data_IF_130140756137
#
_entry.id   IF_130140756137
#
_cell.length_a   1.000
_cell.length_b   1.000
_cell.length_c   1.000
_cell.angle_alpha   90.00
_cell.angle_beta   90.00
_cell.angle_gamma   90.00
#
_symmetry.space_group_name_H-M   'P 1'
#
loop_
_entity.id
_entity.type
_entity.pdbx_description
1 polymer ?
#
# COMPACT_ATOMS: atom_id res chain seq x y z
N UNK A 1 0.83 -37.59 -5.42
CA UNK A 1 0.46 -36.67 -4.10
C UNK A 1 -0.72 -37.48 -3.68
N UNK A 2 -1.50 -38.31 -3.01
CA UNK A 2 -2.99 -38.31 -2.91
C UNK A 2 -3.61 -37.72 -1.92
N UNK A 3 -4.47 -37.20 -2.46
CA UNK A 3 -5.68 -36.39 -1.65
C UNK A 3 -6.15 -37.34 -1.07
N UNK A 4 -6.36 -37.40 0.63
CA UNK A 4 -7.09 -37.87 1.57
C UNK A 4 -8.11 -36.81 1.96
N UNK A 5 -9.39 -37.60 1.69
CA UNK A 5 -10.65 -37.03 2.16
C UNK A 5 -10.99 -36.38 3.19
N UNK A 6 -11.50 -35.40 3.65
CA UNK A 6 -11.67 -34.70 5.29
C UNK A 6 -12.55 -34.73 6.12
N UNK A 7 -11.68 -35.34 7.21
CA UNK A 7 -12.18 -35.12 8.53
C UNK A 7 -11.65 -34.21 9.19
N UNK A 8 -12.57 -32.97 9.90
CA UNK A 8 -12.24 -32.27 10.62
C UNK A 8 -11.26 -31.60 11.10
N UNK A 9 -10.58 -30.95 10.07
CA UNK A 9 -9.17 -30.07 9.98
C UNK A 9 -9.67 -28.37 10.85
N UNK A 10 -10.11 -27.99 12.00
CA UNK A 10 -9.76 -26.54 12.33
C UNK A 10 -8.66 -26.08 11.70
N UNK A 11 -9.79 -25.15 10.37
CA UNK A 11 -8.99 -24.47 9.55
C UNK A 11 -7.79 -23.60 10.55
N UNK A 12 -6.41 -23.51 10.21
CA UNK A 12 -5.48 -22.74 10.69
C UNK A 12 -5.15 -21.67 9.89
N UNK A 13 -5.26 -20.15 9.62
CA UNK A 13 -4.86 -19.57 8.38
C UNK A 13 -3.21 -19.59 8.38
N UNK A 14 -2.95 -20.44 7.03
CA UNK A 14 -1.62 -20.04 6.62
C UNK A 14 -0.98 -18.52 5.98
N UNK A 15 -0.08 -18.18 6.98
CA UNK A 15 0.63 -16.66 5.67
C UNK A 15 1.69 -17.20 5.04
N UNK A 16 2.03 -17.38 3.94
CA UNK A 16 3.33 -17.50 2.93
C UNK A 16 4.02 -16.12 2.34
N UNK A 17 4.82 -15.80 3.19
CA UNK A 17 5.99 -14.80 2.49
C UNK A 17 6.94 -15.41 1.96
N UNK A 18 6.98 -14.85 0.37
CA UNK A 18 8.43 -15.44 -0.59
C UNK A 18 8.69 -14.02 -0.92
N UNK A 19 10.09 -14.06 -0.36
CA UNK A 19 11.39 -13.10 -0.72
C UNK A 19 11.90 -13.28 -1.88
N UNK A 20 11.91 -12.56 -2.84
CA UNK A 20 12.72 -13.17 -4.13
C UNK A 20 13.77 -11.63 -4.00
N UNK A 21 14.89 -12.36 -4.43
CA UNK A 21 16.33 -11.33 -4.38
C UNK A 21 17.13 -11.31 -5.65
N UNK A 22 17.16 -10.75 -6.33
CA UNK A 22 18.21 -10.54 -7.92
C UNK A 22 19.70 -10.59 -7.25
N UNK A 23 20.29 -11.71 -7.93
CA UNK A 23 21.86 -12.02 -7.74
C UNK A 23 22.87 -11.25 -6.56
N UNK A 24 23.14 -11.96 -6.16
CA UNK A 24 24.48 -11.60 -4.86
C UNK A 24 24.32 -11.93 -3.43
N UNK A 25 25.06 -12.79 -3.19
CA UNK A 25 25.36 -13.33 -1.58
C UNK A 25 24.40 -14.16 -0.98
N UNK A 26 24.83 -15.09 -0.38
CA UNK A 26 24.44 -16.10 0.53
C UNK A 26 23.77 -15.83 1.61
N UNK A 27 22.29 -16.82 1.75
CA UNK A 27 21.42 -16.52 2.46
C UNK A 27 21.00 -18.15 2.83
N UNK A 28 21.41 -18.72 4.04
CA UNK A 28 21.45 -20.30 4.08
C UNK A 28 20.04 -20.58 4.10
N UNK A 29 19.51 -21.41 3.01
CA UNK A 29 18.53 -22.70 3.10
C UNK A 29 18.82 -23.30 4.20
N UNK A 30 17.87 -23.39 5.44
CA UNK A 30 17.99 -24.85 6.42
C UNK A 30 17.25 -25.20 5.73
N UNK A 31 17.21 -26.72 5.45
CA UNK A 31 17.10 -28.09 4.87
C UNK A 31 15.47 -28.27 5.30
N UNK A 32 14.73 -29.02 4.76
CA UNK A 32 13.27 -29.66 4.93
C UNK A 32 14.18 -31.36 5.19
N UNK A 33 14.96 -31.71 6.26
CA UNK A 33 15.07 -32.91 6.87
C UNK A 33 14.26 -33.17 8.11
N UNK A 34 13.17 -33.57 8.06
CA UNK A 34 12.66 -34.47 8.99
C UNK A 34 11.81 -35.82 8.25
N UNK A 35 12.26 -36.39 8.06
CA UNK A 35 11.73 -38.09 7.61
C UNK A 35 12.76 -38.72 6.86
N UNK A 36 13.88 -39.42 7.30
CA UNK A 36 14.16 -40.67 6.59
C UNK A 36 13.51 -41.58 5.83
N UNK A 37 13.70 -41.71 4.88
CA UNK A 37 14.16 -43.34 4.02
C UNK A 37 14.32 -42.98 2.75
N UNK A 38 15.94 -43.81 2.36
CA UNK A 38 16.37 -43.62 1.51
C UNK A 38 15.65 -44.01 -0.01
N UNK A 39 16.20 -43.41 -0.92
CA UNK A 39 16.73 -43.71 -2.31
C UNK A 39 15.05 -43.45 -3.67
N UNK A 40 15.68 -42.63 -3.96
CA UNK A 40 15.95 -42.75 -5.33
C UNK A 40 16.73 -41.74 -6.74
N UNK A 41 17.41 -42.11 -6.99
CA UNK A 41 18.22 -41.14 -8.11
C UNK A 41 17.87 -40.70 -9.54
N UNK A 42 16.68 -40.41 -9.40
CA UNK A 42 16.20 -39.67 -10.97
C UNK A 42 14.92 -38.31 -10.82
N UNK A 43 15.24 -37.34 -10.28
CA UNK A 43 14.89 -36.10 -9.96
C UNK A 43 15.53 -34.92 -10.79
N UNK A 44 14.93 -35.09 -12.23
CA UNK A 44 15.31 -33.75 -12.66
C UNK A 44 15.32 -32.10 -12.47
N UNK A 45 16.61 -31.64 -12.19
CA UNK A 45 16.14 -30.55 -11.70
C UNK A 45 15.22 -29.30 -11.70
N UNK A 46 14.83 -29.42 -10.58
CA UNK A 46 14.03 -27.72 -10.39
C UNK A 46 14.76 -26.74 -10.55
N UNK A 47 15.02 -26.16 -11.25
CA UNK A 47 15.79 -24.82 -11.64
C UNK A 47 15.66 -23.96 -10.21
N UNK A 48 16.57 -24.19 -9.55
CA UNK A 48 17.27 -23.16 -8.59
C UNK A 48 17.11 -21.70 -8.83
N UNK A 49 15.87 -21.82 -8.18
CA UNK A 49 15.95 -19.77 -8.67
C UNK A 49 16.21 -19.07 -7.57
N UNK A 50 17.28 -18.51 -7.55
CA UNK A 50 18.11 -17.86 -6.68
C UNK A 50 17.23 -17.11 -5.56
N UNK A 51 17.40 -17.41 -4.63
CA UNK A 51 16.67 -16.59 -3.36
C UNK A 51 15.25 -16.18 -3.26
N UNK A 52 14.76 -17.62 -3.15
CA UNK A 52 13.11 -17.19 -2.48
C UNK A 52 13.27 -18.01 -0.90
N UNK A 53 12.79 -17.14 0.20
CA UNK A 53 12.69 -17.18 1.30
C UNK A 53 11.27 -17.77 1.54
N UNK A 54 10.83 -18.88 2.06
CA UNK A 54 9.27 -19.27 2.24
C UNK A 54 9.40 -19.02 3.72
N UNK A 55 8.20 -18.61 4.24
CA UNK A 55 8.32 -18.51 5.64
C UNK A 55 6.96 -18.63 6.18
N UNK A 56 6.62 -20.06 7.05
CA UNK A 56 5.29 -20.31 7.53
C UNK A 56 5.10 -19.58 8.54
N UNK A 57 3.80 -18.96 8.72
CA UNK A 57 3.05 -18.68 9.96
C UNK A 57 3.91 -19.60 11.69
N UNK A 58 3.98 -20.66 11.66
CA UNK A 58 4.73 -21.57 12.46
C UNK A 58 5.97 -21.16 12.74
N UNK A 59 7.15 -20.17 11.74
CA UNK A 59 8.57 -19.94 11.90
C UNK A 59 8.57 -18.82 12.59
N UNK A 60 7.07 -18.30 13.01
CA UNK A 60 7.22 -17.38 14.31
C UNK A 60 7.24 -17.55 15.33
N UNK A 61 8.36 -17.13 16.22
CA UNK A 61 8.45 -17.57 17.60
C UNK A 61 7.59 -16.14 18.24
N UNK A 62 7.38 -15.01 17.57
CA UNK A 62 7.26 -13.69 18.14
C UNK A 62 6.00 -13.33 17.79
N UNK A 63 5.36 -13.68 18.40
CA UNK A 63 3.29 -13.38 17.94
C UNK A 63 3.33 -11.83 17.33
N UNK A 64 4.28 -11.04 17.81
CA UNK A 64 4.80 -9.25 17.89
C UNK A 64 4.84 -8.91 16.58
N UNK A 65 5.76 -9.96 16.08
CA UNK A 65 6.16 -10.19 14.75
C UNK A 65 4.77 -10.54 13.45
N UNK A 66 4.35 -11.49 13.95
CA UNK A 66 2.89 -12.28 12.98
C UNK A 66 1.70 -10.67 13.15
N UNK A 67 1.47 -10.22 14.08
CA UNK A 67 0.54 -9.16 14.32
C UNK A 67 1.10 -8.56 13.67
N UNK A 68 2.46 -7.69 13.23
CA UNK A 68 2.56 -6.67 12.20
C UNK A 68 2.68 -6.98 11.07
N UNK A 69 2.78 -7.98 10.41
CA UNK A 69 2.53 -8.85 9.17
C UNK A 69 1.59 -8.65 8.53
N UNK A 70 0.68 -9.31 9.54
CA UNK A 70 -1.00 -9.35 9.25
C UNK A 70 -1.62 -7.59 8.80
N UNK A 71 -1.04 -7.07 9.79
CA UNK A 71 -1.74 -5.55 9.61
C UNK A 71 -0.87 -5.11 8.57
N UNK A 72 0.41 -4.81 8.48
CA UNK A 72 1.04 -4.72 6.96
C UNK A 72 0.53 -5.09 5.68
N UNK A 73 0.28 -6.14 5.78
CA UNK A 73 -0.15 -7.04 4.04
C UNK A 73 -1.90 -7.31 4.26
N UNK A 74 -2.24 -6.16 5.78
CA UNK A 74 -3.99 -6.65 5.54
C UNK A 74 -4.45 -7.48 5.18
N UNK A 75 -3.78 -8.86 5.99
CA UNK A 75 -4.05 -10.45 6.44
C UNK A 75 -5.32 -10.26 6.15
N UNK A 76 -6.41 -10.97 6.00
CA UNK A 76 -7.65 -11.65 6.56
C UNK A 76 -8.17 -12.52 7.15
N UNK A 77 -8.08 -12.97 8.21
CA UNK A 77 -8.32 -14.15 9.34
C UNK A 77 -9.04 -15.16 8.71
N UNK A 78 -8.43 -16.77 8.27
CA UNK A 78 -9.16 -17.69 8.11
C UNK A 78 -9.29 -18.11 6.47
N UNK A 79 -8.14 -16.97 5.55
CA UNK A 79 -8.31 -17.47 4.66
C UNK A 79 -6.52 -17.74 4.28
N UNK A 80 -6.29 -18.63 2.61
CA UNK A 80 -4.76 -19.18 2.64
C UNK A 80 -4.25 -17.87 2.01
N UNK A 81 -3.19 -17.12 2.51
CA UNK A 81 -2.58 -15.79 1.89
C UNK A 81 -1.02 -15.92 1.43
N UNK A 82 -0.88 -16.05 -0.01
CA UNK A 82 0.69 -15.80 -0.30
C UNK A 82 0.80 -14.83 -0.60
N UNK A 83 1.54 -14.01 -0.52
CA UNK A 83 2.20 -12.74 -0.51
C UNK A 83 3.73 -12.58 -0.82
N UNK A 84 4.12 -12.22 -2.19
CA UNK A 84 5.47 -12.39 -2.63
C UNK A 84 5.41 -10.86 -2.85
N UNK A 85 6.79 -10.82 -2.05
CA UNK A 85 7.34 -9.60 -2.36
C UNK A 85 8.79 -9.64 -3.01
N UNK A 86 9.23 -8.88 -3.52
CA UNK A 86 10.51 -8.05 -3.98
C UNK A 86 11.92 -8.39 -2.70
N UNK A 87 12.80 -9.08 -2.93
CA UNK A 87 13.86 -9.52 -2.00
C UNK A 87 14.71 -8.21 -1.69
N UNK A 88 14.87 -7.09 -2.36
CA UNK A 88 15.76 -6.48 -2.23
C UNK A 88 14.81 -4.87 -1.00
N UNK A 89 13.95 -4.77 -1.65
CA UNK A 89 13.22 -3.52 -1.42
C UNK A 89 11.64 -4.24 -0.25
N UNK A 90 11.43 -5.51 -0.36
CA UNK A 90 10.61 -5.90 0.37
C UNK A 90 9.41 -5.31 0.01
N UNK A 91 9.27 -4.28 -1.20
CA UNK A 91 7.45 -4.21 -1.98
C UNK A 91 6.90 -5.30 -2.13
N UNK A 92 5.50 -5.56 -2.45
CA UNK A 92 4.41 -6.33 -2.98
C UNK A 92 4.60 -6.54 -4.33
N UNK A 93 5.09 -7.65 -4.26
CA UNK A 93 5.18 -8.12 -6.08
C UNK A 93 3.72 -8.45 -6.13
N UNK A 94 3.05 -9.44 -5.75
CA UNK A 94 1.62 -9.84 -6.00
C UNK A 94 1.11 -10.33 -4.15
N UNK A 95 -0.41 -10.34 -4.34
CA UNK A 95 -0.99 -10.43 -2.83
C UNK A 95 -1.91 -11.83 -2.92
N UNK A 96 -2.09 -11.91 -4.48
CA UNK A 96 -2.73 -13.05 -5.63
C UNK A 96 -1.63 -14.23 -5.28
N UNK A 97 -0.62 -15.02 -4.50
CA UNK A 97 0.15 -15.66 -4.58
C UNK A 97 -0.42 -17.01 -4.76
N UNK A 98 -1.43 -17.24 -4.08
CA UNK A 98 -2.15 -18.81 -3.64
C UNK A 98 -2.77 -18.72 -5.34
N UNK A 99 -3.73 -18.10 -5.84
CA UNK A 99 -4.31 -18.23 -7.05
C UNK A 99 -3.57 -18.56 -7.96
N UNK A 100 -2.58 -17.72 -7.75
CA UNK A 100 -1.77 -17.75 -9.23
C UNK A 100 -0.38 -19.46 -9.06
N UNK A 101 0.09 -19.49 -7.68
CA UNK A 101 0.56 -20.62 -7.37
C UNK A 101 -0.38 -22.12 -7.55
N UNK A 102 -1.88 -21.77 -7.93
CA UNK A 102 -2.49 -22.95 -8.23
C UNK A 102 -2.84 -22.86 -9.84
N UNK A 103 -2.76 -21.73 -10.62
CA UNK A 103 -2.82 -21.59 -11.88
C UNK A 103 -1.89 -22.29 -12.57
N UNK A 104 -0.65 -22.04 -12.21
CA UNK A 104 0.74 -22.19 -12.70
C UNK A 104 1.67 -23.25 -11.48
N UNK A 105 1.31 -24.64 -11.44
CA UNK A 105 1.92 -25.16 -10.55
C UNK A 105 3.83 -25.50 -10.90
N UNK A 106 3.87 -25.45 -11.94
CA UNK A 106 5.50 -25.87 -12.48
C UNK A 106 6.13 -24.15 -12.30
N UNK A 107 5.45 -23.29 -11.88
CA UNK A 107 6.62 -22.10 -11.67
C UNK A 107 7.26 -21.17 -12.69
N UNK A 108 6.42 -21.83 -13.89
CA UNK A 108 7.20 -21.39 -15.24
C UNK A 108 7.03 -19.94 -15.43
N UNK A 109 6.01 -18.87 -15.29
CA UNK A 109 5.75 -17.66 -15.20
C UNK A 109 5.99 -16.70 -13.68
N UNK A 110 6.71 -17.31 -13.02
CA UNK A 110 7.24 -16.96 -11.63
C UNK A 110 8.29 -15.74 -12.08
N UNK A 111 8.62 -14.61 -10.97
CA UNK A 111 7.45 -14.48 -9.91
C UNK A 111 6.11 -14.21 -9.87
N UNK A 112 5.38 -14.42 -11.10
CA UNK A 112 3.93 -14.25 -11.51
C UNK A 112 3.39 -12.15 -11.09
N UNK A 113 4.56 -11.45 -11.66
CA UNK A 113 4.29 -10.27 -11.98
C UNK A 113 2.88 -9.93 -12.26
N UNK A 114 1.91 -8.98 -11.81
CA UNK A 114 0.89 -8.61 -12.90
C UNK A 114 1.56 -8.00 -13.50
N UNK A 115 0.61 -8.38 -14.84
CA UNK A 115 0.97 -7.32 -16.19
C UNK A 115 0.58 -6.45 -15.66
N UNK A 116 1.32 -4.98 -16.05
CA UNK A 116 0.49 -3.64 -15.98
C UNK A 116 -0.69 -3.29 -16.75
N UNK A 117 -1.04 -2.58 -15.97
CA UNK A 117 -2.42 -2.47 -16.21
C UNK A 117 -2.71 -1.59 -18.02
N UNK A 118 -1.68 -1.06 -18.38
CA UNK A 118 -1.74 -0.31 -19.54
C UNK A 118 -2.37 -1.20 -21.06
N UNK A 119 -1.58 -2.45 -20.60
CA UNK A 119 -2.18 -3.47 -21.95
C UNK A 119 -3.28 -4.13 -21.64
N UNK A 120 -3.71 -3.80 -20.70
CA UNK A 120 -5.07 -4.32 -20.51
C UNK A 120 -6.21 -3.19 -21.04
N UNK A 121 -5.94 -2.31 -20.65
CA UNK A 121 -6.76 -0.73 -20.65
C UNK A 121 -6.84 -0.24 -22.32
N UNK A 122 -5.62 -1.06 -22.88
CA UNK A 122 -5.37 -0.65 -24.59
C UNK A 122 -5.98 -1.92 -25.52
N UNK A 123 -6.86 -2.55 -24.11
CA UNK A 123 -6.73 -4.31 -25.35
C UNK A 123 -8.67 -3.88 -25.50
N UNK A 124 -8.68 -2.63 -26.42
CA UNK A 124 -9.94 -2.41 -27.08
C UNK A 124 -10.57 -1.17 -26.53
N UNK A 125 -12.04 -0.81 -27.48
CA UNK A 125 -12.31 0.62 -27.22
C UNK A 125 -13.07 0.33 -25.86
N UNK A 126 -13.49 1.61 -25.40
CA UNK A 126 -14.12 2.27 -23.99
C UNK A 126 -15.16 2.35 -24.55
N UNK A 127 -16.32 2.54 -23.77
CA UNK A 127 -18.22 2.85 -24.21
C UNK A 127 -18.27 3.98 -23.38
N UNK A 128 -18.98 4.87 -23.57
CA UNK A 128 -19.38 6.32 -22.65
C UNK A 128 -20.53 5.25 -21.75
N UNK A 129 -20.74 5.64 -20.32
CA UNK A 129 -21.55 5.82 -20.01
C UNK A 129 -22.97 6.45 -20.05
N UNK A 130 -24.32 5.84 -20.07
CA UNK A 130 -25.23 7.07 -20.12
C UNK A 130 -25.46 8.44 -19.78
N UNK A 131 -24.77 8.72 -18.83
CA UNK A 131 -24.80 10.49 -17.97
C UNK A 131 -23.67 11.01 -19.00
N UNK A 132 -22.70 10.27 -19.67
CA UNK A 132 -22.08 10.84 -20.43
C UNK A 132 -22.24 12.26 -21.53
N UNK A 133 -22.97 12.30 -22.00
CA UNK A 133 -23.67 12.77 -22.64
C UNK A 133 -23.39 12.70 -24.15
N UNK A 134 -22.36 11.89 -24.77
CA UNK A 134 -21.76 11.44 -26.14
C UNK A 134 -22.10 9.67 -25.85
N UNK A 135 -22.19 9.32 -27.33
CA UNK A 135 -22.47 8.02 -27.51
C UNK A 135 -20.93 6.94 -28.07
N UNK A 136 -19.95 7.87 -28.39
CA UNK A 136 -18.91 7.56 -29.25
C UNK A 136 -18.26 7.07 -28.31
N UNK A 137 -17.76 5.63 -28.95
CA UNK A 137 -16.38 5.07 -28.50
C UNK A 137 -15.10 5.81 -28.14
N UNK A 138 -14.41 5.35 -26.94
CA UNK A 138 -13.05 6.24 -27.22
C UNK A 138 -12.02 4.89 -27.14
N UNK A 139 -10.91 5.47 -27.42
CA UNK A 139 -9.57 4.40 -26.93
C UNK A 139 -8.71 5.15 -26.26
N UNK A 140 -8.68 3.77 -25.44
CA UNK A 140 -7.60 4.37 -24.60
C UNK A 140 -6.33 5.29 -24.63
N UNK A 141 -5.64 5.39 -25.92
CA UNK A 141 -4.80 6.52 -26.00
C UNK A 141 -5.29 7.48 -25.93
N UNK A 142 -6.46 7.99 -26.05
CA UNK A 142 -7.23 9.76 -25.74
C UNK A 142 -6.99 9.85 -24.80
N UNK A 143 -6.57 9.16 -23.71
CA UNK A 143 -6.81 9.43 -22.63
C UNK A 143 -5.29 9.46 -21.93
N UNK A 144 -4.33 9.81 -22.60
CA UNK A 144 -2.80 9.71 -22.55
C UNK A 144 -2.66 10.79 -21.32
N UNK A 145 -3.40 11.97 -21.57
CA UNK A 145 -3.08 13.26 -21.10
C UNK A 145 -3.89 13.05 -19.17
N UNK A 146 -4.93 11.96 -19.18
CA UNK A 146 -5.34 12.22 -18.27
C UNK A 146 -5.23 11.32 -16.87
N UNK A 147 -5.59 11.57 -15.64
CA UNK A 147 -5.30 10.99 -14.35
C UNK A 147 -6.49 9.74 -14.46
N UNK A 148 -6.61 8.45 -14.18
CA UNK A 148 -7.56 8.23 -15.06
C UNK A 148 -7.71 6.96 -13.53
N UNK A 149 -8.89 6.76 -12.99
CA UNK A 149 -10.08 6.43 -12.02
C UNK A 149 -10.33 4.74 -12.60
N UNK A 150 -10.14 3.84 -11.97
CA UNK A 150 -10.17 2.65 -12.51
C UNK A 150 -11.32 1.85 -11.36
N UNK A 151 -12.42 2.28 -11.24
CA UNK A 151 -13.73 2.12 -11.01
C UNK A 151 -14.35 0.64 -10.78
N UNK A 152 -14.28 -0.38 -10.10
CA UNK A 152 -14.18 -1.59 -9.72
C UNK A 152 -15.87 -1.87 -8.91
N UNK A 153 -17.06 -2.06 -9.84
CA UNK A 153 -18.43 -1.81 -8.85
C UNK A 153 -19.21 -2.65 -9.24
N UNK A 154 -20.77 -3.04 -8.56
CA UNK A 154 -21.51 -3.79 -8.88
C UNK A 154 -22.89 -3.06 -8.56
N UNK A 155 -24.05 -3.35 -9.48
CA UNK A 155 -25.30 -2.65 -9.29
C UNK A 155 -26.19 -4.03 -7.80
N UNK A 156 -25.44 -4.75 -7.67
CA UNK A 156 -25.96 -5.32 -6.67
C UNK A 156 -25.40 -5.47 -5.51
N UNK A 157 -24.70 -4.64 -5.51
CA UNK A 157 -23.45 -4.27 -3.84
C UNK A 157 -23.85 -2.95 -3.50
N UNK A 158 -24.48 -3.24 -2.23
CA UNK A 158 -24.97 -2.33 -1.14
C UNK A 158 -23.85 -1.15 -1.41
N UNK A 159 -22.67 -1.27 -0.38
CA UNK A 159 -22.02 -0.45 -0.38
C UNK A 159 -21.52 0.20 -1.52
N UNK A 160 -21.37 0.06 -3.07
CA UNK A 160 -20.87 -0.12 -4.46
C UNK A 160 -22.30 1.22 -4.49
N UNK A 161 -23.42 0.93 -4.48
CA UNK A 161 -24.55 1.92 -4.57
C UNK A 161 -24.87 3.24 -3.37
N UNK A 162 -23.92 2.88 -2.40
CA UNK A 162 -23.92 4.49 -1.37
C UNK A 162 -22.54 5.34 -2.04
N UNK A 163 -21.69 4.75 -2.40
CA UNK A 163 -20.03 5.39 -2.98
C UNK A 163 -20.32 5.77 -4.33
N UNK A 164 -20.94 5.19 -5.54
CA UNK A 164 -20.86 5.70 -6.61
C UNK A 164 -21.70 7.27 -7.11
N UNK A 165 -22.49 7.82 -6.34
CA UNK A 165 -23.23 9.18 -5.97
C UNK A 165 -21.65 10.14 -5.96
N UNK A 166 -21.41 9.39 -4.25
CA UNK A 166 -20.07 10.66 -3.90
C UNK A 166 -18.91 10.70 -5.01
N UNK A 167 -18.58 9.63 -5.65
CA UNK A 167 -17.54 9.23 -6.90
C UNK A 167 -18.01 10.38 -7.75
N UNK A 168 -19.35 10.36 -8.16
CA UNK A 168 -19.80 11.36 -9.54
C UNK A 168 -19.51 12.86 -8.83
N UNK A 169 -20.25 13.26 -7.89
CA UNK A 169 -20.05 14.67 -7.25
C UNK A 169 -18.44 14.88 -7.38
N UNK A 170 -17.42 13.78 -6.82
CA UNK A 170 -16.06 14.43 -6.91
C UNK A 170 -15.16 14.63 -7.72
N UNK A 171 -15.90 13.65 -8.86
CA UNK A 171 -15.48 13.36 -10.37
C UNK A 171 -15.62 15.03 -11.06
N UNK A 172 -16.93 15.39 -10.30
CA UNK A 172 -17.35 16.77 -11.03
C UNK A 172 -16.04 18.06 -10.86
N UNK A 173 -16.12 18.09 -9.44
CA UNK A 173 -15.54 18.98 -9.18
C UNK A 173 -14.43 18.58 -9.44
N UNK A 174 -13.89 17.88 -9.75
CA UNK A 174 -12.34 17.81 -10.12
C UNK A 174 -12.13 18.32 -11.17
N UNK A 175 -12.99 18.07 -12.15
CA UNK A 175 -12.88 18.59 -13.61
C UNK A 175 -13.09 19.96 -13.37
N UNK A 176 -14.20 20.46 -12.78
CA UNK A 176 -14.52 21.84 -12.50
C UNK A 176 -13.03 22.62 -12.53
N UNK A 177 -12.48 21.79 -11.36
CA UNK A 177 -11.44 22.90 -11.16
C UNK A 177 -9.79 22.71 -12.37
N UNK A 178 -10.26 22.47 -12.81
CA UNK A 178 -9.51 22.12 -14.44
C UNK A 178 -8.57 20.77 -14.70
N UNK A 179 -8.92 20.04 -13.86
CA UNK A 179 -8.10 18.67 -13.74
C UNK A 179 -8.45 17.87 -14.71
N UNK A 180 -7.58 17.18 -15.40
CA UNK A 180 -8.05 16.29 -16.56
C UNK A 180 -7.60 14.89 -15.69
N UNK A 181 -9.36 14.72 -15.36
CA UNK A 181 -9.46 13.39 -14.81
C UNK A 181 -10.71 12.61 -15.51
N UNK A 182 -10.37 11.37 -15.70
CA UNK A 182 -11.61 10.42 -16.31
C UNK A 182 -11.60 9.12 -15.34
N UNK A 183 -12.43 8.90 -15.31
CA UNK A 183 -12.81 7.35 -14.65
C UNK A 183 -13.70 6.14 -15.50
N UNK A 184 -12.95 4.89 -15.45
CA UNK A 184 -13.12 3.85 -16.28
C UNK A 184 -13.52 2.73 -15.28
N UNK A 185 -15.35 2.62 -15.89
CA UNK A 185 -15.72 1.24 -14.75
C UNK A 185 -16.04 0.20 -15.28
N UNK A 186 -15.41 -0.47 -14.22
CA UNK A 186 -15.13 -2.00 -14.39
C UNK A 186 -16.14 -2.60 -13.77
N UNK A 187 -17.18 -3.43 -14.57
CA UNK A 187 -18.17 -3.79 -13.43
C UNK A 187 -17.75 -5.52 -13.45
N UNK A 188 -18.66 -5.99 -12.15
CA UNK A 188 -18.41 -7.39 -11.48
C UNK A 188 -20.19 -7.45 -11.58
N UNK A 189 -21.08 -6.86 -12.53
CA UNK A 189 -22.33 -7.76 -12.46
C UNK A 189 -22.73 -8.92 -13.25
N UNK A 190 -23.12 -9.53 -13.12
CA UNK A 190 -24.01 -11.17 -13.32
C UNK A 190 -24.78 -10.49 -14.81
N UNK A 191 -25.42 -9.97 -14.95
CA UNK A 191 -26.39 -9.79 -16.24
C UNK A 191 -25.67 -8.40 -16.43
N UNK A 192 -26.17 -8.24 -17.90
CA UNK A 192 -25.90 -7.03 -18.95
C UNK A 192 -26.98 -5.97 -18.36
N UNK A 193 -28.19 -6.60 -18.20
CA UNK A 193 -29.54 -5.59 -17.99
C UNK A 193 -29.06 -4.91 -16.73
N UNK A 194 -28.26 -5.55 -15.76
CA UNK A 194 -27.58 -4.90 -14.50
C UNK A 194 -27.34 -4.14 -14.75
N UNK A 195 -26.03 -4.10 -15.39
CA UNK A 195 -24.77 -3.66 -15.53
C UNK A 195 -25.44 -2.41 -16.79
N UNK A 196 -26.19 -2.43 -17.45
CA UNK A 196 -26.79 -1.23 -18.50
C UNK A 196 -27.60 -0.10 -17.71
N UNK A 197 -28.42 -0.95 -16.52
CA UNK A 197 -29.05 0.04 -15.74
C UNK A 197 -28.64 0.82 -14.66
N UNK A 198 -27.37 0.04 -14.19
CA UNK A 198 -26.30 0.68 -13.07
C UNK A 198 -25.52 1.74 -13.91
N UNK A 199 -24.82 1.51 -15.12
CA UNK A 199 -24.48 2.42 -15.58
C UNK A 199 -24.87 3.85 -16.39
N UNK A 200 -26.53 3.64 -16.24
CA UNK A 200 -27.03 5.01 -17.10
C UNK A 200 -26.75 6.32 -16.60
N UNK A 201 -26.94 6.33 -15.06
CA UNK A 201 -26.44 7.82 -14.15
C UNK A 201 -24.77 8.39 -14.11
N UNK A 202 -23.86 7.12 -14.93
CA UNK A 202 -22.74 7.73 -14.58
C UNK A 202 -22.39 8.56 -15.61
N UNK A 203 -21.51 9.48 -15.47
CA UNK A 203 -20.84 10.23 -16.53
C UNK A 203 -19.82 10.19 -17.30
N UNK A 204 -18.47 8.84 -17.35
CA UNK A 204 -17.55 8.23 -17.40
C UNK A 204 -18.00 7.39 -18.39
N UNK A 205 -16.71 6.73 -18.95
CA UNK A 205 -16.13 5.64 -19.63
C UNK A 205 -16.72 4.21 -18.93
N UNK A 206 -16.61 2.50 -19.43
CA UNK A 206 -16.29 1.86 -19.08
C UNK A 206 -16.27 0.92 -19.89
N UNK A 207 -15.54 -0.16 -19.73
CA UNK A 207 -15.36 -1.81 -20.32
C UNK A 207 -16.69 -2.28 -20.56
N UNK A 208 -16.92 -2.61 -21.79
CA UNK A 208 -17.90 -3.39 -22.53
C UNK A 208 -18.29 -4.53 -21.53
N UNK A 209 -19.58 -4.99 -21.26
CA UNK A 209 -19.79 -5.95 -20.54
C UNK A 209 -19.27 -7.46 -21.08
N UNK A 210 -19.67 -7.49 -22.22
CA UNK A 210 -19.05 -8.73 -23.05
C UNK A 210 -17.58 -9.47 -22.88
N UNK A 211 -16.56 -8.18 -22.69
CA UNK A 211 -15.52 -8.63 -22.45
C UNK A 211 -15.10 -8.81 -20.99
N UNK A 212 -15.93 -9.63 -20.80
CA UNK A 212 -15.39 -10.55 -19.48
C UNK A 212 -13.96 -10.81 -18.74
N UNK A 213 -13.31 -11.26 -20.29
CA UNK A 213 -11.97 -11.85 -19.59
C UNK A 213 -10.89 -10.38 -19.76
N UNK A 214 -11.02 -9.43 -20.32
CA UNK A 214 -10.54 -7.75 -20.06
C UNK A 214 -10.82 -7.50 -18.66
N UNK A 215 -11.90 -7.49 -18.39
CA UNK A 215 -12.62 -7.06 -17.19
C UNK A 215 -11.63 -7.96 -15.84
N UNK A 216 -11.52 -9.16 -15.86
CA UNK A 216 -11.01 -9.83 -14.75
C UNK A 216 -9.37 -9.87 -15.38
N UNK A 217 -8.76 -9.85 -16.21
CA UNK A 217 -7.23 -9.42 -16.31
C UNK A 217 -6.99 -8.31 -15.96
N UNK A 218 -7.99 -7.07 -15.83
CA UNK A 218 -7.92 -5.63 -15.14
C UNK A 218 -7.66 -5.58 -13.79
N UNK A 219 -8.45 -6.55 -12.83
CA UNK A 219 -8.91 -6.73 -11.54
C UNK A 219 -7.78 -7.18 -10.71
N UNK A 220 -7.18 -8.47 -11.59
CA UNK A 220 -6.18 -9.61 -11.51
C UNK A 220 -4.48 -8.22 -11.91
N UNK A 221 -4.42 -7.66 -12.37
CA UNK A 221 -3.40 -6.80 -12.57
C UNK A 221 -3.61 -5.61 -11.47
N UNK A 222 -4.43 -5.35 -11.02
CA UNK A 222 -4.81 -3.95 -9.86
C UNK A 222 -4.98 -4.86 -8.75
N UNK A 223 -5.19 -6.16 -8.61
CA UNK A 223 -4.77 -6.64 -7.21
C UNK A 223 -6.30 -6.71 -6.58
N UNK A 224 -7.20 -6.31 -6.99
CA UNK A 224 -8.45 -5.91 -6.49
C UNK A 224 -9.45 -7.08 -5.76
N UNK A 225 -9.44 -7.11 -4.25
CA UNK A 225 -9.77 -8.17 -3.75
C UNK A 225 -10.79 -8.12 -3.27
N UNK A 226 -12.10 -6.61 -3.12
CA UNK A 226 -13.18 -6.48 -2.95
C UNK A 226 -13.72 -5.56 -4.11
N UNK A 227 -15.43 -5.49 -3.49
CA UNK A 227 -15.82 -3.95 -4.37
C UNK A 227 -16.60 -3.33 -3.12
N UNK A 228 -17.11 -1.88 -3.35
CA UNK A 228 -16.01 -0.89 -4.12
C UNK A 228 -14.83 -0.89 -4.15
N UNK A 229 -13.93 -1.00 -5.26
CA UNK A 229 -12.43 -0.41 -5.23
C UNK A 229 -11.99 0.51 -6.38
N UNK A 230 -11.68 1.96 -6.20
CA UNK A 230 -11.04 2.91 -6.71
C UNK A 230 -9.62 2.87 -6.70
N UNK A 231 -9.04 2.75 -8.02
CA UNK A 231 -7.55 3.12 -8.40
C UNK A 231 -7.38 4.09 -9.01
N UNK A 232 -6.52 4.92 -8.51
CA UNK A 232 -5.82 5.98 -9.48
C UNK A 232 -4.43 5.73 -10.13
N UNK A 233 -4.70 5.85 -11.45
CA UNK A 233 -3.16 5.68 -12.22
C UNK A 233 -2.97 6.71 -12.76
N UNK A 234 -2.02 7.62 -13.01
CA UNK A 234 -0.93 8.43 -13.66
C UNK A 234 -1.46 8.43 -15.14
N UNK A 235 -0.85 9.28 -15.66
CA UNK A 235 -0.88 9.69 -17.08
C UNK A 235 -0.52 8.57 -18.15
N UNK A 236 0.60 7.50 -17.40
CA UNK A 236 1.19 6.87 -17.75
C UNK A 236 0.68 5.89 -17.63
N UNK A 237 -0.39 5.36 -17.03
CA UNK A 237 -0.89 4.12 -15.93
C UNK A 237 -0.17 3.38 -15.09
N UNK A 238 0.69 4.36 -14.41
CA UNK A 238 1.41 4.17 -13.15
C UNK A 238 0.41 3.87 -11.66
N UNK A 239 0.06 3.21 -11.26
CA UNK A 239 -0.77 3.64 -10.02
C UNK A 239 -0.21 4.08 -8.86
N UNK A 240 -1.05 5.49 -8.70
CA UNK A 240 -0.98 6.47 -7.90
C UNK A 240 -1.40 5.64 -6.43
N UNK A 241 -2.39 5.44 -6.51
CA UNK A 241 -2.93 4.99 -5.49
C UNK A 241 -3.96 3.54 -5.73
N UNK A 242 -3.70 2.68 -4.84
CA UNK A 242 -4.68 1.61 -4.71
C UNK A 242 -6.22 2.25 -3.88
N UNK A 243 -5.77 2.72 -3.17
CA UNK A 243 -6.69 3.05 -2.00
C UNK A 243 -8.02 4.52 -2.57
N UNK A 244 -7.75 4.53 -3.51
CA UNK A 244 -8.58 5.57 -4.06
C UNK A 244 -10.08 6.35 -3.72
N UNK A 245 -10.13 4.94 -3.02
CA UNK A 245 -11.77 5.19 -2.45
C UNK A 245 -11.38 5.53 -0.73
N UNK A 246 -10.41 5.42 -0.28
CA UNK A 246 -10.28 5.85 1.03
C UNK A 246 -9.76 7.35 1.18
N UNK A 247 -9.28 8.09 -0.09
CA UNK A 247 -8.31 8.80 0.11
C UNK A 247 -9.90 10.06 -0.57
N UNK A 248 -10.32 9.80 -2.26
CA UNK A 248 -11.95 10.23 -2.20
C UNK A 248 -13.27 10.23 -1.21
N UNK A 249 -12.96 9.46 0.40
CA UNK A 249 -13.90 9.57 0.92
C UNK A 249 -13.37 10.82 2.47
N UNK A 250 -12.46 10.80 2.25
CA UNK A 250 -11.23 11.50 3.02
C UNK A 250 -11.18 13.34 2.43
N UNK A 251 -11.53 13.02 1.15
CA UNK A 251 -11.37 14.30 0.63
C UNK A 251 -12.29 14.23 -0.73
N UNK A 252 -13.73 14.87 -0.22
CA UNK A 252 -14.56 14.88 -1.15
C UNK A 252 -14.48 15.94 -2.04
N UNK A 253 -13.77 17.20 -1.62
CA UNK A 253 -14.32 17.86 -2.59
C UNK A 253 -12.83 18.14 -3.65
N UNK A 254 -11.83 17.07 -3.55
CA UNK A 254 -11.10 16.60 -4.69
C UNK A 254 -9.91 17.74 -4.57
N UNK A 255 -9.68 18.21 -3.29
CA UNK A 255 -8.32 19.19 -2.85
C UNK A 255 -6.70 19.14 -3.37
N UNK A 256 -7.21 17.38 -2.75
CA UNK A 256 -5.65 16.71 -2.91
C UNK A 256 -5.25 15.92 -4.03
N UNK A 257 -6.07 15.81 -4.90
CA UNK A 257 -6.27 15.35 -6.68
C UNK A 257 -4.79 15.57 -7.03
N UNK A 258 -4.28 14.32 -7.21
CA UNK A 258 -5.23 12.82 -7.57
C UNK A 258 -4.19 12.20 -6.45
N UNK A 259 -4.46 13.06 -5.39
CA UNK A 259 -4.00 11.71 -4.31
C UNK A 259 -2.10 10.68 -4.04
N UNK A 260 -1.36 11.71 -4.88
CA UNK A 260 -0.60 10.91 -4.87
C UNK A 260 -0.02 10.93 -3.44
N UNK A 261 1.17 9.97 -3.03
CA UNK A 261 1.58 9.52 -2.08
C UNK A 261 2.57 11.19 -2.08
N UNK A 262 2.68 12.16 -0.70
CA UNK A 262 3.32 13.20 -0.85
C UNK A 262 4.67 12.84 -0.19
N UNK A 263 5.76 13.40 -0.31
CA UNK A 263 7.07 12.70 0.57
C UNK A 263 7.17 13.24 2.06
N UNK A 264 6.00 14.80 1.88
CA UNK A 264 5.70 15.04 3.37
C UNK A 264 4.15 15.53 3.51
N UNK A 265 3.73 14.70 4.43
CA UNK A 265 2.25 14.69 4.67
C UNK A 265 2.13 15.09 6.11
N UNK A 266 0.49 15.45 5.95
CA UNK A 266 0.07 15.95 7.66
C UNK A 266 -0.48 15.20 8.63
N UNK A 267 0.19 14.87 9.50
CA UNK A 267 -0.09 14.05 10.09
C UNK A 267 -1.33 13.71 10.73
N UNK A 268 -2.56 12.02 10.56
CA UNK A 268 -3.75 12.49 10.56
C UNK A 268 -3.86 10.97 11.10
N UNK A 269 -4.87 10.58 11.84
CA UNK A 269 -5.20 9.01 11.99
C UNK A 269 -4.56 8.17 11.07
N UNK A 270 -4.88 8.39 9.60
CA UNK A 270 -5.18 6.99 8.52
C UNK A 270 -3.38 6.54 9.09
N UNK A 271 -2.20 7.46 9.45
CA UNK A 271 -1.03 7.42 9.07
C UNK A 271 -0.91 6.56 10.68
N UNK A 272 -1.21 6.63 11.55
CA UNK A 272 -0.91 5.45 12.52
C UNK A 272 -0.38 4.20 12.41
N UNK A 273 -1.13 3.70 11.74
CA UNK A 273 -0.41 2.34 11.13
C UNK A 273 0.63 2.33 10.63
N UNK A 274 1.24 3.55 9.51
CA UNK A 274 2.94 3.71 9.17
C UNK A 274 3.61 4.09 10.27
N UNK A 275 3.28 4.31 10.99
CA UNK A 275 4.26 5.07 12.17
C UNK A 275 4.69 3.66 13.39
N UNK A 276 3.42 2.83 13.02
CA UNK A 276 3.98 1.81 14.56
C UNK A 276 5.04 0.63 13.05
N UNK A 277 4.72 1.24 11.71
CA UNK A 277 5.39 0.04 11.09
C UNK A 277 6.96 0.66 10.10
N UNK A 278 7.18 2.13 10.22
CA UNK A 278 8.32 2.60 9.95
C UNK A 278 8.64 3.59 10.88
N UNK A 279 9.42 4.19 10.74
CA UNK A 279 10.46 5.55 11.36
C UNK A 279 9.62 6.81 10.96
N UNK A 280 9.87 7.89 11.44
CA UNK A 280 9.39 9.09 11.25
C UNK A 280 10.12 10.07 11.69
N UNK A 281 9.90 11.02 10.60
CA UNK A 281 10.79 12.33 11.19
C UNK A 281 9.28 13.56 10.80
N UNK A 282 9.10 13.95 12.52
CA UNK A 282 7.74 15.08 12.83
C UNK A 282 8.08 15.96 13.12
N UNK A 283 7.63 17.14 12.51
CA UNK A 283 7.75 18.37 12.44
C UNK A 283 6.36 18.90 12.93
N UNK A 284 6.19 19.54 14.68
CA UNK A 284 4.98 19.39 15.08
C UNK A 284 5.14 21.45 15.38
N UNK A 285 3.99 21.61 14.43
CA UNK A 285 3.63 23.32 14.57
C UNK A 285 2.18 23.45 15.10
N UNK A 286 2.13 24.59 15.04
CA UNK A 286 0.40 25.40 15.52
C UNK A 286 -1.00 25.14 14.38
N UNK A 287 -0.19 25.16 13.58
CA UNK A 287 -1.20 24.61 12.36
C UNK A 287 -1.64 26.03 11.15
N UNK A 288 -1.28 27.33 11.34
CA UNK A 288 -1.63 27.87 10.38
C UNK A 288 -0.45 28.00 9.34
N UNK A 289 -1.24 28.39 8.22
CA UNK A 289 -0.94 28.44 6.35
C UNK A 289 1.03 28.67 7.06
N UNK A 290 0.89 29.77 7.35
CA UNK A 290 2.57 30.14 7.09
C UNK A 290 3.31 29.16 7.78
N UNK A 291 2.72 28.66 8.77
CA UNK A 291 3.89 27.47 9.75
C UNK A 291 3.62 26.06 9.06
N UNK A 292 2.96 25.76 8.19
CA UNK A 292 2.54 24.77 7.37
C UNK A 292 3.35 24.94 6.84
N UNK A 293 3.37 26.04 5.43
CA UNK A 293 4.41 26.26 4.55
C UNK A 293 5.55 26.41 4.58
N UNK A 294 5.52 26.51 6.13
CA UNK A 294 7.30 26.45 6.56
C UNK A 294 7.67 25.48 6.91
N UNK A 295 7.04 24.75 7.18
CA UNK A 295 7.46 23.44 7.71
C UNK A 295 7.80 22.30 6.68
N UNK A 296 6.56 22.89 5.56
CA UNK A 296 7.16 21.75 4.47
C UNK A 296 8.18 22.02 3.42
N UNK A 297 8.63 23.60 3.53
CA UNK A 297 9.68 24.10 3.07
C UNK A 297 10.85 23.56 3.44
N UNK A 298 10.82 23.15 4.54
CA UNK A 298 12.19 22.53 5.39
C UNK A 298 12.27 21.31 5.34
N UNK A 299 11.07 20.32 5.06
CA UNK A 299 11.13 19.31 5.43
C UNK A 299 11.14 18.10 3.92
N UNK A 300 10.34 18.77 3.12
CA UNK A 300 10.23 18.55 1.81
C UNK A 300 11.78 18.49 0.91
N UNK A 301 12.40 19.42 0.63
CA UNK A 301 14.25 19.32 -0.01
C UNK A 301 14.50 17.79 0.59
N UNK A 302 14.53 17.83 2.21
CA UNK A 302 14.77 16.70 2.94
C UNK A 302 14.57 15.72 2.13
N UNK A 303 13.22 15.42 2.17
CA UNK A 303 12.41 13.85 1.71
C UNK A 303 12.72 13.66 0.38
N UNK A 304 12.94 14.61 -0.13
CA UNK A 304 13.07 14.57 -1.82
C UNK A 304 14.75 14.15 -2.03
N UNK A 305 16.00 14.46 -1.03
CA UNK A 305 17.18 13.92 -1.02
C UNK A 305 16.96 12.18 -0.72
N UNK A 306 16.32 12.21 0.45
CA UNK A 306 16.31 11.40 1.06
C UNK A 306 15.58 9.57 -0.23
N UNK A 307 14.41 10.28 -0.85
CA UNK A 307 14.30 9.44 -1.55
C UNK A 307 14.96 9.25 -2.81
N UNK A 308 15.88 10.35 -3.52
CA UNK A 308 16.87 9.45 -4.87
C UNK A 308 18.22 9.15 -4.56
N UNK A 309 18.49 9.15 -3.09
CA UNK A 309 19.88 8.53 -2.12
C UNK A 309 19.04 6.83 -1.79
N UNK A 310 17.87 6.75 -2.31
CA UNK A 310 17.90 5.42 -2.24
C UNK A 310 18.35 4.51 -3.40
N UNK A 311 18.89 3.37 -3.04
CA UNK A 311 19.32 2.35 -4.27
C UNK A 311 18.33 1.49 -4.75
N UNK A 312 17.11 1.27 -4.43
CA UNK A 312 15.92 0.79 -5.10
C UNK A 312 14.96 1.88 -5.76
N UNK A 313 15.33 3.24 -5.74
CA UNK A 313 14.60 3.98 -6.00
C UNK A 313 14.41 4.06 -7.59
N UNK A 314 12.53 3.61 -7.37
CA UNK A 314 12.20 3.61 -8.99
C UNK A 314 11.46 4.38 -9.27
N UNK A 315 11.58 5.80 -10.06
CA UNK A 315 10.52 7.08 -10.20
C UNK A 315 9.21 6.24 -10.79
N UNK A 316 9.38 5.23 -11.36
CA UNK A 316 7.87 4.93 -11.76
C UNK A 316 7.12 3.55 -11.34
N UNK A 317 7.69 3.34 -9.68
CA UNK A 317 7.09 2.48 -8.61
C UNK A 317 7.93 2.73 -7.63
N UNK A 318 7.48 3.84 -7.02
CA UNK A 318 7.74 4.17 -5.60
C UNK A 318 6.75 3.60 -4.46
N UNK A 319 7.26 2.44 -3.76
CA UNK A 319 6.96 2.08 -2.24
C UNK A 319 7.37 2.88 -1.57
N UNK A 320 6.81 4.20 -0.71
CA UNK A 320 6.95 4.54 0.37
C UNK A 320 6.42 4.00 1.96
N UNK A 321 6.39 2.76 1.73
CA UNK A 321 5.72 1.85 2.67
C UNK A 321 6.63 1.58 4.06
N UNK A 322 7.94 1.52 3.68
CA UNK A 322 9.04 0.74 4.45
C UNK A 322 10.09 1.62 4.73
N UNK A 323 9.96 3.25 3.91
CA UNK A 323 11.25 4.14 4.20
C UNK A 323 11.02 5.16 5.39
N UNK A 324 11.85 5.52 5.48
CA UNK A 324 11.38 6.72 6.95
C UNK A 324 10.63 8.26 6.38
N UNK A 325 9.52 7.92 6.79
CA UNK A 325 8.11 9.14 6.81
C UNK A 325 9.05 10.27 7.32
N UNK A 326 8.21 11.46 6.72
CA UNK A 326 7.96 12.50 7.05
C UNK A 326 6.93 13.33 6.97
N UNK A 327 6.70 13.82 8.25
CA UNK A 327 4.98 13.94 8.75
C UNK A 327 4.82 15.85 9.15
N UNK A 328 4.04 16.43 9.15
CA UNK A 328 3.44 18.00 9.57
C UNK A 328 3.00 17.47 10.87
N UNK A 329 2.75 17.78 12.02
CA UNK A 329 2.04 17.44 12.70
C UNK A 329 1.14 18.63 13.42
N UNK A 330 -0.08 19.08 12.76
CA UNK A 330 -0.89 20.21 13.54
C UNK A 330 -1.04 19.89 15.21
N UNK A 331 -1.51 21.04 15.59
CA UNK A 331 -2.09 21.19 17.26
C UNK A 331 -3.93 20.56 16.75
N UNK A 332 -4.13 19.20 16.86
CA UNK A 332 -4.77 18.66 16.68
C UNK A 332 -5.03 17.29 17.70
N UNK A 333 -6.09 16.81 17.95
CA UNK A 333 -6.00 15.09 18.98
C UNK A 333 -5.47 14.56 18.54
N UNK A 334 -5.06 14.02 17.26
CA UNK A 334 -3.97 13.31 16.66
C UNK A 334 -2.41 13.44 17.12
N UNK A 335 -2.42 14.58 17.26
CA UNK A 335 -0.85 15.15 17.57
C UNK A 335 -0.63 14.87 18.89
N UNK A 336 -1.48 15.19 19.51
CA UNK A 336 -1.34 14.83 21.49
C UNK A 336 -1.57 13.70 22.15
N UNK A 337 -2.64 12.53 21.56
CA UNK A 337 -2.37 11.44 21.62
C UNK A 337 -0.81 10.89 21.12
N UNK A 338 -0.17 11.49 20.22
CA UNK A 338 1.45 10.77 19.59
C UNK A 338 2.42 11.40 20.60
N UNK A 339 1.96 12.65 20.79
CA UNK A 339 2.78 13.16 22.10
C UNK A 339 3.22 12.68 23.24
N UNK A 340 1.60 12.26 24.28
CA UNK A 340 1.42 11.70 25.03
C UNK A 340 1.65 10.11 25.38
N UNK A 341 2.04 9.67 24.06
CA UNK A 341 2.50 8.25 23.95
C UNK A 341 3.98 8.14 23.56
N UNK A 342 4.53 8.99 23.17
CA UNK A 342 6.08 9.30 23.27
C UNK A 342 6.60 9.47 24.37
N UNK A 343 6.26 10.28 24.92
CA UNK A 343 5.97 11.44 26.48
C UNK A 343 7.10 12.48 25.64
N UNK A 344 6.46 13.27 24.79
CA UNK A 344 7.15 14.67 24.20
C UNK A 344 6.00 15.45 25.10
N UNK A 345 7.08 16.93 25.29
CA UNK A 345 6.12 18.17 25.39
C UNK A 345 5.35 18.78 24.60
N UNK A 346 4.92 19.39 24.81
CA UNK A 346 3.70 20.51 24.22
C UNK A 346 4.32 22.05 23.34
N UNK A 347 5.99 21.42 23.16
CA UNK A 347 6.98 22.94 22.60
C UNK A 347 5.99 22.99 21.40
N UNK A 348 6.54 24.12 20.56
CA UNK A 348 5.93 24.01 19.16
C UNK A 348 6.75 25.53 18.97
N UNK A 349 7.87 25.14 17.72
CA UNK A 349 8.00 23.93 16.73
C UNK A 349 8.42 23.41 17.38
N UNK A 350 8.69 22.29 17.14
CA UNK A 350 9.52 20.86 17.62
C UNK A 350 9.54 19.51 16.55
N UNK A 351 10.86 19.31 16.51
CA UNK A 351 11.28 18.48 15.21
C UNK A 351 11.97 17.79 16.03
N UNK A 352 11.44 16.10 15.80
CA UNK A 352 11.25 14.62 16.60
C UNK A 352 11.37 13.71 15.68
N UNK A 353 12.63 12.80 15.75
CA UNK A 353 12.91 11.27 15.03
C UNK A 353 11.88 10.23 15.41
N UNK A 354 10.94 9.69 15.34
CA UNK A 354 10.44 8.56 16.18
C UNK A 354 10.73 7.17 15.37
N UNK A 355 10.56 6.20 16.27
CA UNK A 355 10.80 4.65 15.96
C UNK A 355 10.41 4.10 16.46
N UNK A 356 8.61 4.04 16.59
CA UNK A 356 7.87 2.98 17.50
C UNK A 356 8.47 1.51 16.74
N UNK A 357 9.03 1.01 15.97
CA UNK A 357 9.10 -0.74 15.73
C UNK A 357 10.24 -0.80 16.83
N UNK A 358 11.33 0.00 17.20
CA UNK A 358 13.02 -0.13 17.86
C UNK A 358 12.54 0.88 18.90
N UNK A 359 11.52 1.35 19.35
CA UNK A 359 10.48 1.75 21.28
C UNK A 359 12.03 3.25 21.31
N UNK A 360 12.31 3.72 20.67
CA UNK A 360 12.82 4.92 20.39
C UNK A 360 12.63 6.20 19.85
N UNK A 361 12.66 7.24 20.24
CA UNK A 361 12.99 8.65 20.29
C UNK A 361 13.79 9.93 20.24
N UNK A 362 14.35 10.56 19.66
CA UNK A 362 15.01 11.58 19.38
C UNK A 362 14.38 13.15 19.10
N UNK A 363 14.70 13.98 19.95
CA UNK A 363 14.18 15.44 20.24
C UNK A 363 15.28 15.93 19.77
N UNK A 364 14.83 17.20 18.71
CA UNK A 364 16.09 18.37 18.50
C UNK A 364 16.06 19.19 19.54
N UNK A 365 17.58 19.45 19.21
CA UNK A 365 17.95 20.44 21.08
C UNK A 365 17.01 21.46 21.34
N UNK A 366 16.67 21.84 21.96
CA UNK A 366 15.86 22.87 22.06
C UNK A 366 16.84 24.07 21.95
N UNK A 367 15.95 25.54 21.58
CA UNK A 367 16.86 26.69 21.11
C UNK A 367 17.17 26.40 19.44
N UNK A 368 17.82 25.49 18.71
CA UNK A 368 18.27 25.17 17.79
C UNK A 368 17.20 25.29 16.59
N UNK A 369 18.09 26.16 15.61
CA UNK A 369 16.76 27.52 14.55
C UNK A 369 16.74 26.05 13.38
N UNK A 370 15.37 25.78 13.44
CA UNK A 370 14.80 24.72 12.04
C UNK A 370 15.01 25.01 11.10
N UNK A 371 16.01 24.79 10.51
CA UNK A 371 16.73 25.28 8.54
C UNK A 371 17.01 24.09 7.98
N UNK A 372 16.71 24.35 6.36
CA UNK A 372 16.97 22.42 5.86
C UNK A 372 18.17 22.09 6.32
N UNK A 373 19.39 22.70 6.16
CA UNK A 373 20.36 22.35 6.81
C UNK A 373 20.55 21.68 8.59
N UNK A 374 19.95 22.52 9.46
CA UNK A 374 19.65 21.42 10.56
C UNK A 374 19.10 20.45 10.75
N UNK A 375 18.13 20.43 9.94
CA UNK A 375 17.56 19.11 9.77
C UNK A 375 17.79 17.94 9.15
N UNK A 376 18.46 18.35 8.26
CA UNK A 376 19.50 17.38 7.19
C UNK A 376 20.24 17.08 8.15
N UNK A 377 20.78 17.61 9.02
CA UNK A 377 21.76 16.99 9.43
C UNK A 377 21.48 16.32 10.88
N UNK A 378 20.51 16.50 11.76
CA UNK A 378 19.52 15.78 12.32
C UNK A 378 19.30 14.67 11.62
N UNK A 379 18.65 14.36 10.62
CA UNK A 379 18.07 13.30 9.73
C UNK A 379 19.16 12.31 9.60
N UNK A 380 20.20 12.83 9.22
CA UNK A 380 21.54 12.03 9.17
C UNK A 380 21.69 11.39 10.48
N UNK A 381 22.08 12.11 11.51
CA UNK A 381 22.16 11.88 12.49
C UNK A 381 21.56 10.59 13.32
N UNK A 382 20.49 10.94 13.21
CA UNK A 382 19.17 9.53 13.46
C UNK A 382 19.38 8.87 12.26
N UNK A 383 19.76 8.70 11.53
CA UNK A 383 19.52 7.32 10.42
C UNK A 383 20.83 6.69 10.81
N UNK A 384 22.23 7.15 10.74
CA UNK A 384 23.33 6.70 11.25
C UNK A 384 23.64 6.27 12.43
N UNK A 385 22.45 6.02 13.68
CA UNK A 385 22.54 6.54 15.15
C UNK A 385 23.93 7.17 15.78
N UNK A 386 23.86 8.44 15.43
CA UNK A 386 24.43 9.09 15.66
C UNK A 386 23.60 9.81 17.17
N UNK A 387 22.90 10.26 17.08
CA UNK A 387 22.08 10.63 18.15
C UNK A 387 21.43 10.31 19.37
N UNK A 388 21.93 10.59 20.47
CA UNK A 388 21.31 9.76 21.66
C UNK A 388 19.53 10.12 21.75
N UNK A 389 19.59 8.29 22.03
CA UNK A 389 17.73 7.94 21.91
C UNK A 389 17.06 7.90 22.95
N UNK A 390 16.00 8.29 23.15
CA UNK A 390 15.34 8.27 24.55
C UNK A 390 14.58 7.02 24.11
N UNK A 391 13.81 6.79 25.24
CA UNK A 391 12.76 5.35 25.42
C UNK A 391 11.43 5.51 25.14
N UNK A 392 10.65 5.13 24.22
CA UNK A 392 9.30 5.11 23.81
C UNK A 392 8.29 4.96 25.58
N UNK A 393 7.80 5.55 26.32
CA UNK A 393 7.28 4.97 27.57
C UNK A 393 6.36 4.04 27.97
N UNK A 394 5.38 4.03 26.79
CA UNK A 394 3.96 2.90 26.25
C UNK A 394 4.57 1.84 26.05
N UNK A 395 5.35 1.90 25.24
CA UNK A 395 6.17 0.61 24.58
C UNK A 395 6.77 -0.32 25.84
N UNK A 396 7.44 0.17 26.74
CA UNK A 396 7.97 -0.17 27.82
C UNK A 396 7.15 -1.23 29.16
N UNK A 397 6.09 -0.08 29.06
CA UNK A 397 4.84 -0.39 30.37
C UNK A 397 4.01 -1.77 29.89
N UNK A 398 4.02 -1.92 28.42
CA UNK A 398 3.45 -3.24 28.24
C UNK A 398 4.13 -4.84 28.15
N UNK A 399 5.40 -4.11 28.31
CA UNK A 399 6.50 -5.32 28.53
C UNK A 399 6.67 -5.92 29.95
N UNK A 400 6.86 -5.09 30.92
CA UNK A 400 6.81 -4.88 32.28
C UNK A 400 5.47 -5.82 33.22
N UNK A 401 4.40 -6.07 32.58
CA UNK A 401 3.47 -6.21 33.37
C UNK A 401 3.05 -7.67 32.86
N UNK A 402 3.29 -8.63 33.26
CA UNK A 402 3.45 -9.94 33.54
C UNK A 402 4.42 -10.71 34.56
N UNK A 403 3.80 -10.37 35.99
CA UNK A 403 4.28 -10.99 36.92
C UNK A 403 2.70 -12.42 36.84
N UNK A 404 3.56 -13.48 36.51
CA UNK A 404 3.15 -15.02 36.40
C UNK A 404 2.88 -14.98 37.75
N UNK A 405 2.20 -15.06 38.25
CA UNK A 405 1.14 -15.51 39.21
C UNK A 405 1.01 -17.65 39.70
N UNK A 406 1.72 -18.27 40.40
CA UNK A 406 1.64 -19.24 40.40
C UNK A 406 -0.36 -19.90 41.01
#
# INVERSE_FOLDING_TARGET
MKIESPGSLTFRSFLYLLRVRQRGTYGYLREWERDGRTGDSNRRGIPVIESTIIMTWNDFECKDVSTRLTRRYRIKAGVPTLILLEGETGSVVTRGGVERALADPTGTNFPWRPPHPKATLEDGPLLPCGGRGSNEPMLHEELRHCVKGVYFSAHWCPPCKAFTPQLVDTYQRIRERGHNFEVIFVSSDRSEDSYNVYTTSMPWLRIPFVQEERRQKLARALDVQAIPTLVILDPRDNIITLEGRAELLEDPEGLNFPWASRLVNILTEKYATTLHDAPAIILFVEGDDCEVQFAESVLLPIAEAYRKDRPDYDPDYDDLDNTLQFFIALDCETSDILREFVGLDDAVPLLTAIDIPRGVYVVMEDGAEITVDSVQQFVDGFRNDKLPTNKIAAVHKSAASEPIST
#
